data_IF_139023437552
#
_entry.id   IF_139023437552
#
_cell.length_a   1.000
_cell.length_b   1.000
_cell.length_c   1.000
_cell.angle_alpha   90.00
_cell.angle_beta   90.00
_cell.angle_gamma   90.00
#
_symmetry.space_group_name_H-M   'P 1'
#
loop_
_entity.id
_entity.type
_entity.pdbx_description
1 polymer ?
#
# COMPACT_ATOMS: atom_id res chain seq x y z
N UNK A 1 26.01 -10.19 -13.22
CA UNK A 1 24.83 -10.07 -12.61
C UNK A 1 24.47 -8.45 -12.55
N UNK A 2 23.11 -8.52 -13.26
CA UNK A 2 22.34 -6.97 -13.25
C UNK A 2 21.31 -6.95 -11.75
N UNK A 3 21.18 -5.79 -11.30
CA UNK A 3 20.18 -5.55 -10.43
C UNK A 3 18.98 -4.66 -10.72
N UNK A 4 17.69 -5.13 -11.01
CA UNK A 4 16.35 -3.97 -11.70
C UNK A 4 15.80 -3.90 -10.48
N UNK A 5 15.14 -2.85 -10.59
CA UNK A 5 14.07 -2.77 -9.92
C UNK A 5 12.82 -2.77 -10.75
N UNK A 6 12.20 -3.33 -10.15
CA UNK A 6 10.84 -2.90 -10.95
C UNK A 6 9.81 -2.08 -10.31
N UNK A 7 8.84 -1.35 -11.25
CA UNK A 7 7.17 -0.69 -10.65
C UNK A 7 6.04 -1.49 -11.23
N UNK A 8 5.69 -1.75 -10.38
CA UNK A 8 4.35 -2.81 -10.12
C UNK A 8 3.16 -2.09 -9.73
N UNK A 9 2.15 -2.45 -10.83
CA UNK A 9 0.83 -1.98 -10.82
C UNK A 9 -0.13 -3.15 -10.59
N UNK A 10 -1.31 -3.57 -9.40
CA UNK A 10 -2.34 -4.64 -9.64
C UNK A 10 -3.29 -4.44 -9.09
N UNK A 11 -4.22 -5.22 -9.37
CA UNK A 11 -5.54 -4.98 -8.66
C UNK A 11 -5.44 -6.11 -7.57
N UNK A 12 -5.79 -6.05 -6.41
CA UNK A 12 -5.27 -6.93 -5.66
C UNK A 12 -6.50 -7.86 -5.18
N UNK A 13 -7.67 -7.63 -6.09
CA UNK A 13 -8.97 -8.42 -5.40
C UNK A 13 -8.92 -10.05 -5.40
N UNK A 14 -7.91 -10.65 -6.92
CA UNK A 14 -8.41 -11.99 -7.10
C UNK A 14 -6.68 -12.42 -6.40
N UNK A 15 -6.02 -11.83 -5.61
CA UNK A 15 -4.67 -12.33 -4.25
C UNK A 15 -4.74 -12.49 -3.15
N UNK A 16 -4.42 -13.40 -2.56
CA UNK A 16 -3.95 -13.76 -1.42
C UNK A 16 -2.90 -12.60 -0.29
N UNK A 17 -3.14 -11.02 -1.07
CA UNK A 17 -1.97 -10.12 -1.24
C UNK A 17 -0.49 -10.48 -1.97
N UNK A 18 0.48 -9.55 -1.65
CA UNK A 18 1.52 -9.69 -2.62
C UNK A 18 2.28 -11.11 -2.00
N UNK A 19 2.83 -11.41 -1.14
CA UNK A 19 3.69 -12.36 -0.49
C UNK A 19 3.59 -13.62 -0.78
N UNK A 20 4.48 -14.69 -1.30
CA UNK A 20 4.09 -16.24 -2.09
C UNK A 20 3.82 -16.54 -0.72
N UNK A 21 2.95 -17.19 -0.55
CA UNK A 21 2.72 -18.34 0.60
C UNK A 21 1.87 -19.28 -0.10
N UNK A 22 1.62 -21.10 0.89
CA UNK A 22 1.09 -22.13 0.44
C UNK A 22 -0.14 -21.75 -0.21
N UNK A 23 -0.88 -20.77 0.58
CA UNK A 23 -2.46 -21.15 0.86
C UNK A 23 -3.45 -20.73 -0.41
N UNK A 24 -2.99 -19.65 -1.27
CA UNK A 24 -3.39 -18.50 -1.80
C UNK A 24 -2.38 -18.21 -3.09
N UNK A 25 -2.95 -17.75 -4.41
CA UNK A 25 -2.19 -16.87 -5.26
C UNK A 25 -1.77 -15.41 -4.81
N UNK A 26 -0.80 -15.53 -5.29
CA UNK A 26 -0.45 -14.06 -4.84
C UNK A 26 0.63 -13.46 -5.75
N UNK A 27 0.64 -12.18 -5.97
CA UNK A 27 1.10 -11.09 -6.82
C UNK A 27 2.53 -11.58 -7.00
N UNK A 28 3.24 -11.52 -6.10
CA UNK A 28 4.97 -11.93 -6.22
C UNK A 28 5.02 -13.18 -7.16
N UNK A 29 3.85 -14.59 -6.87
CA UNK A 29 4.16 -15.54 -7.66
C UNK A 29 4.22 -15.43 -8.96
N UNK A 30 2.69 -14.47 -9.41
CA UNK A 30 2.82 -14.43 -11.17
C UNK A 30 3.74 -13.66 -11.43
N UNK A 31 4.51 -12.70 -10.60
CA UNK A 31 5.59 -12.11 -11.42
C UNK A 31 6.85 -12.81 -11.57
N UNK A 32 7.06 -14.12 -9.82
CA UNK A 32 8.29 -14.42 -10.44
C UNK A 32 8.09 -15.67 -11.42
N UNK A 33 6.82 -16.17 -11.92
CA UNK A 33 6.42 -17.03 -12.76
C UNK A 33 6.82 -16.52 -14.26
N UNK A 34 6.37 -15.23 -14.29
CA UNK A 34 6.70 -14.13 -15.94
C UNK A 34 8.02 -14.36 -16.11
N UNK A 35 8.74 -13.36 -14.77
CA UNK A 35 9.95 -13.51 -14.97
C UNK A 35 10.72 -14.27 -15.62
N UNK A 36 10.50 -15.76 -14.84
CA UNK A 36 11.81 -16.66 -14.91
C UNK A 36 11.58 -17.05 -16.23
N UNK A 37 9.92 -17.19 -17.53
CA UNK A 37 9.87 -17.63 -18.86
C UNK A 37 10.65 -16.76 -19.27
N UNK A 38 10.95 -15.34 -19.20
CA UNK A 38 11.76 -14.39 -19.85
C UNK A 38 13.04 -14.54 -19.60
N UNK A 39 13.84 -14.50 -18.48
CA UNK A 39 15.03 -14.71 -18.08
C UNK A 39 15.58 -16.67 -18.33
N UNK A 40 14.48 -17.14 -18.64
CA UNK A 40 15.13 -18.57 -18.90
C UNK A 40 15.57 -19.35 -17.28
N UNK A 41 15.64 -18.65 -16.18
CA UNK A 41 15.83 -19.05 -15.00
C UNK A 41 15.04 -18.54 -13.35
N UNK A 42 14.79 -19.66 -13.04
CA UNK A 42 13.70 -18.83 -11.76
C UNK A 42 14.68 -18.11 -10.66
N UNK A 43 13.78 -17.07 -10.31
CA UNK A 43 14.12 -15.36 -10.16
C UNK A 43 13.21 -15.42 -8.59
N UNK A 44 13.78 -14.33 -7.99
CA UNK A 44 13.62 -13.77 -6.38
C UNK A 44 13.44 -12.57 -6.63
N UNK A 45 11.85 -12.21 -6.33
CA UNK A 45 11.69 -10.90 -5.94
C UNK A 45 11.60 -10.45 -4.73
N UNK A 46 12.34 -9.12 -4.28
CA UNK A 46 13.06 -8.57 -2.98
C UNK A 46 11.50 -7.35 -2.76
N UNK A 47 10.41 -7.44 -2.54
CA UNK A 47 9.52 -5.59 -2.61
C UNK A 47 10.22 -5.07 -1.61
N UNK A 48 9.66 -4.08 -1.75
CA UNK A 48 9.30 -2.43 -0.82
C UNK A 48 8.50 -2.98 0.52
N UNK A 49 7.70 -3.67 0.23
CA UNK A 49 6.81 -4.23 1.35
C UNK A 49 5.92 -5.13 0.93
N UNK A 50 4.56 -5.24 1.69
CA UNK A 50 4.09 -6.50 1.46
C UNK A 50 2.84 -5.67 1.58
N UNK A 51 1.48 -6.06 1.00
CA UNK A 51 0.13 -5.65 0.65
C UNK A 51 -0.83 -6.92 1.33
N UNK A 52 -1.68 -6.38 2.30
CA UNK A 52 -2.52 -7.50 3.03
C UNK A 52 -3.64 -8.28 1.14
N UNK A 53 -4.32 -9.42 1.81
CA UNK A 53 -5.34 -9.61 0.41
C UNK A 53 -6.06 -8.76 0.45
N UNK A 54 -6.45 -8.14 -1.03
CA UNK A 54 -7.17 -7.36 -1.31
C UNK A 54 -7.10 -6.27 -1.28
N UNK A 55 -5.52 -5.61 -1.49
CA UNK A 55 -5.07 -4.06 -1.07
C UNK A 55 -4.29 -4.50 -2.81
N UNK A 56 -4.73 -3.36 -3.61
CA UNK A 56 -4.13 -2.60 -4.74
C UNK A 56 -2.89 -1.95 -4.20
N UNK A 57 -2.11 -1.52 -5.53
CA UNK A 57 -1.30 -0.98 -6.27
C UNK A 57 -1.29 -0.38 -7.43
N UNK A 58 -0.45 0.91 -7.08
CA UNK A 58 -0.28 1.85 -8.27
C UNK A 58 1.51 1.75 -8.57
N UNK A 59 2.18 1.65 -7.57
CA UNK A 59 3.65 1.79 -7.55
C UNK A 59 4.28 0.81 -6.74
N UNK A 60 3.86 -0.45 -6.23
CA UNK A 60 4.79 -1.56 -5.66
C UNK A 60 6.47 -1.58 -6.44
N UNK A 61 7.27 -1.37 -5.42
CA UNK A 61 8.53 -1.35 -6.34
C UNK A 61 9.20 -2.75 -5.68
N UNK A 62 9.63 -3.68 -6.30
CA UNK A 62 10.80 -4.91 -6.35
C UNK A 62 11.66 -4.47 -7.14
N UNK A 63 13.04 -5.07 -6.06
CA UNK A 63 14.05 -5.68 -7.15
C UNK A 63 14.47 -7.12 -7.67
N UNK A 64 15.40 -7.61 -8.07
CA UNK A 64 15.39 -8.61 -8.39
C UNK A 64 16.80 -8.50 -8.97
N UNK A 65 17.86 -9.51 -9.18
CA UNK A 65 19.09 -10.03 -9.75
C UNK A 65 18.73 -10.56 -10.56
N UNK A 66 19.65 -10.39 -11.95
CA UNK A 66 19.53 -11.33 -12.63
C UNK A 66 20.61 -11.40 -13.65
N UNK A 67 21.21 -12.80 -13.87
CA UNK A 67 22.45 -13.01 -15.02
C UNK A 67 22.10 -13.09 -16.07
N UNK A 68 20.32 -12.53 -17.25
CA UNK A 68 20.30 -12.15 -18.82
C UNK A 68 20.41 -10.94 -18.51
N UNK A 69 21.41 -10.66 -19.93
CA UNK A 69 21.45 -8.85 -20.14
C UNK A 69 20.55 -8.65 -20.95
N UNK A 70 18.92 -9.44 -21.07
CA UNK A 70 18.07 -8.33 -21.93
C UNK A 70 17.95 -7.00 -22.09
N UNK A 71 16.90 -6.63 -23.45
CA UNK A 71 16.82 -4.99 -23.03
C UNK A 71 15.83 -5.04 -21.81
N UNK A 72 15.82 -3.54 -21.49
CA UNK A 72 14.62 -3.40 -19.76
C UNK A 72 13.26 -3.62 -20.53
N UNK A 73 13.23 -3.31 -22.07
CA UNK A 73 11.36 -3.66 -22.82
C UNK A 73 11.15 -5.20 -22.49
N UNK A 74 12.29 -6.42 -22.78
CA UNK A 74 12.19 -7.67 -22.23
C UNK A 74 11.29 -7.80 -20.58
N UNK A 75 12.01 -6.91 -20.22
CA UNK A 75 11.38 -7.37 -18.40
C UNK A 75 10.32 -6.62 -18.01
N UNK A 76 9.88 -5.44 -19.22
CA UNK A 76 8.32 -4.67 -18.93
C UNK A 76 7.53 -5.55 -20.00
N UNK A 77 7.98 -5.06 -21.30
CA UNK A 77 6.64 -5.81 -22.52
C UNK A 77 6.76 -6.81 -22.17
N UNK A 78 8.14 -7.78 -22.34
CA UNK A 78 8.18 -9.02 -22.18
C UNK A 78 7.05 -9.63 -21.41
N UNK A 79 7.69 -9.12 -19.89
CA UNK A 79 6.49 -9.61 -18.82
C UNK A 79 5.42 -9.48 -18.39
N UNK A 80 5.07 -8.20 -19.45
CA UNK A 80 3.27 -7.92 -19.13
C UNK A 80 2.61 -9.21 -20.25
N UNK A 81 3.67 -9.47 -21.05
CA UNK A 81 2.70 -10.61 -22.26
C UNK A 81 1.84 -11.94 -21.45
N UNK A 82 2.96 -12.28 -20.84
CA UNK A 82 2.70 -13.42 -19.43
C UNK A 82 1.95 -13.24 -18.25
N UNK A 83 1.80 -12.03 -17.98
CA UNK A 83 1.09 -11.51 -17.17
C UNK A 83 -0.47 -11.52 -16.65
N UNK A 84 -1.59 -12.02 -16.20
CA UNK A 84 -2.61 -12.07 -15.68
C UNK A 84 -3.03 -10.37 -16.14
N UNK A 85 -4.67 -9.53 -16.63
CA UNK A 85 -4.35 -8.36 -16.83
C UNK A 85 -4.73 -7.68 -15.83
N UNK A 86 -4.79 -7.92 -14.35
CA UNK A 86 -4.59 -7.74 -13.60
C UNK A 86 -3.29 -7.24 -12.64
N UNK A 87 -2.45 -7.49 -13.32
CA UNK A 87 -1.06 -7.61 -12.92
C UNK A 87 0.00 -6.82 -13.83
N UNK A 88 0.76 -5.68 -14.00
CA UNK A 88 1.68 -4.97 -15.00
C UNK A 88 2.63 -4.24 -14.86
N UNK A 89 3.83 -4.60 -14.37
CA UNK A 89 4.73 -3.95 -14.67
C UNK A 89 5.15 -2.76 -15.72
N UNK A 90 5.36 -1.83 -15.31
CA UNK A 90 4.79 -0.25 -15.38
C UNK A 90 6.13 0.18 -15.98
N UNK A 91 7.37 -0.17 -14.63
CA UNK A 91 8.73 0.39 -15.51
C UNK A 91 9.57 -0.47 -15.27
N UNK A 92 10.51 -0.74 -15.47
CA UNK A 92 11.91 -1.70 -15.63
C UNK A 92 13.03 -0.75 -15.77
N UNK A 93 13.83 -0.55 -14.28
CA UNK A 93 15.26 -0.06 -14.51
C UNK A 93 16.55 -0.47 -13.94
N UNK A 94 17.93 -0.30 -14.50
CA UNK A 94 18.57 -0.89 -14.03
C UNK A 94 19.20 -0.26 -12.59
N UNK A 95 19.58 -0.51 -11.83
CA UNK A 95 19.91 0.08 -10.00
C UNK A 95 21.26 -0.83 -9.67
N UNK A 96 21.63 0.30 -8.83
CA UNK A 96 22.71 -0.09 -8.26
C UNK A 96 22.89 -1.34 -7.24
N UNK A 97 23.95 -1.99 -7.50
CA UNK A 97 23.82 -3.39 -6.62
C UNK A 97 23.28 -3.46 -4.91
N UNK A 98 23.95 -1.91 -4.55
CA UNK A 98 23.73 -2.25 -3.62
C UNK A 98 22.21 -1.39 -3.35
N UNK A 99 21.76 -1.38 -4.50
CA UNK A 99 20.14 -0.95 -4.13
C UNK A 99 19.08 -2.11 -3.63
N UNK A 100 18.81 -1.69 -2.29
CA UNK A 100 17.43 -2.62 -2.32
C UNK A 100 16.21 -2.15 -2.29
N UNK A 101 14.92 -2.77 -2.25
CA UNK A 101 14.32 -2.11 -2.91
C UNK A 101 13.12 -1.80 -1.07
N UNK A 102 13.50 -2.40 0.19
CA UNK A 102 12.85 -1.98 1.27
C UNK A 102 13.67 -1.15 1.86
N UNK A 103 14.65 -1.13 1.70
CA UNK A 103 15.87 -0.67 3.01
C UNK A 103 16.72 0.79 2.04
N UNK A 104 16.55 0.58 1.00
CA UNK A 104 16.50 1.92 0.38
C UNK A 104 15.69 3.17 0.04
N UNK A 105 14.39 2.63 0.65
CA UNK A 105 13.04 4.00 0.41
C UNK A 105 12.94 4.68 1.54
N UNK A 106 12.47 5.92 1.24
CA UNK A 106 12.56 6.84 2.12
C UNK A 106 11.14 7.15 2.53
N UNK A 107 9.99 6.57 2.19
CA UNK A 107 9.14 6.87 2.17
C UNK A 107 7.98 5.84 1.98
N UNK A 108 6.56 6.02 1.96
CA UNK A 108 5.31 5.44 1.07
C UNK A 108 4.06 6.30 1.18
N UNK A 109 3.32 6.53 -0.21
CA UNK A 109 2.23 7.14 -0.42
C UNK A 109 1.05 6.42 -0.57
N UNK A 110 0.24 5.87 0.65
CA UNK A 110 -1.22 5.15 0.62
C UNK A 110 -2.30 6.28 0.52
N UNK A 111 -3.12 5.58 -0.68
CA UNK A 111 -4.58 6.07 -0.58
C UNK A 111 -5.68 4.93 -0.14
N UNK A 112 -6.51 5.28 0.83
CA UNK A 112 -7.81 4.75 1.11
C UNK A 112 -8.95 5.43 1.00
N UNK A 113 -9.88 4.76 -0.33
CA UNK A 113 -10.38 5.51 -0.82
C UNK A 113 -12.34 4.77 -0.33
N UNK A 114 -13.10 5.47 -0.52
CA UNK A 114 -14.70 5.69 0.06
C UNK A 114 -15.43 5.78 -0.53
N UNK A 115 -16.08 5.41 -1.20
CA UNK A 115 -17.52 5.35 -1.55
C UNK A 115 -18.81 5.64 -1.15
N UNK A 116 -19.26 7.29 -0.59
CA UNK A 116 -20.07 7.60 0.02
C UNK A 116 -21.28 7.42 -0.82
N UNK A 117 -22.51 6.61 -0.75
CA UNK A 117 -23.76 6.12 -1.35
C UNK A 117 -24.09 4.67 -0.85
N UNK A 118 -25.67 5.24 -0.75
CA UNK A 118 -26.76 3.74 0.05
C UNK A 118 -26.52 2.87 -1.40
N UNK A 119 -26.23 3.32 -2.44
CA UNK A 119 -26.56 2.57 -3.86
C UNK A 119 -24.96 1.91 -3.98
N UNK A 120 -24.47 0.71 -4.44
CA UNK A 120 -23.46 0.10 -4.46
C UNK A 120 -23.14 0.23 -5.95
N UNK A 121 -21.83 0.68 -6.57
CA UNK A 121 -21.46 0.92 -7.69
C UNK A 121 -20.73 -0.12 -8.42
N UNK A 122 -21.33 -0.98 -9.24
CA UNK A 122 -20.66 -1.59 -9.62
C UNK A 122 -19.14 -1.76 -10.56
N UNK A 123 -18.75 -0.54 -10.97
CA UNK A 123 -17.76 -0.08 -11.05
C UNK A 123 -16.50 0.01 -9.99
N UNK A 124 -16.96 0.21 -8.75
CA UNK A 124 -16.04 0.41 -7.07
C UNK A 124 -16.22 -0.74 -7.03
N UNK A 125 -16.91 -2.06 -7.61
CA UNK A 125 -16.44 -3.06 -6.56
C UNK A 125 -15.25 -3.46 -6.11
N UNK A 126 -15.08 -4.07 -5.06
CA UNK A 126 -13.76 -4.44 -4.67
C UNK A 126 -12.78 -3.49 -5.11
N UNK A 127 -12.94 -2.03 -5.05
CA UNK A 127 -11.89 -1.06 -5.48
C UNK A 127 -12.30 0.27 -4.32
N UNK A 128 -13.07 0.28 -3.76
CA UNK A 128 -13.71 1.32 -2.57
C UNK A 128 -14.37 0.76 -1.45
N UNK A 129 -14.35 1.06 -0.20
CA UNK A 129 -14.99 1.09 0.89
C UNK A 129 -16.35 1.67 0.47
N UNK A 130 -18.06 0.93 0.39
CA UNK A 130 -18.60 1.76 0.69
C UNK A 130 -19.43 1.56 1.24
N UNK A 131 -19.77 3.32 2.09
CA UNK A 131 -20.48 4.06 2.93
C UNK A 131 -21.83 4.47 2.71
N UNK A 132 -22.96 4.12 2.89
CA UNK A 132 -24.14 4.72 3.26
C UNK A 132 -24.90 5.94 4.12
N UNK A 133 -24.10 5.90 5.12
CA UNK A 133 -23.84 7.26 6.37
C UNK A 133 -23.32 8.48 5.51
N UNK A 134 -23.81 9.45 6.08
CA UNK A 134 -23.11 10.77 6.54
C UNK A 134 -21.96 10.70 7.19
N UNK A 135 -20.67 11.68 6.83
CA UNK A 135 -19.59 11.32 7.64
C UNK A 135 -19.47 13.42 7.76
N UNK A 136 -18.84 13.44 9.08
CA UNK A 136 -18.44 14.77 9.61
C UNK A 136 -16.91 15.22 9.03
N UNK A 137 -17.08 15.53 7.94
CA UNK A 137 -15.34 15.27 6.86
C UNK A 137 -14.12 16.61 7.82
N UNK A 138 -15.21 17.44 8.78
CA UNK A 138 -13.88 18.40 9.29
C UNK A 138 -13.69 17.82 10.49
N UNK A 139 -14.63 17.10 11.16
CA UNK A 139 -13.74 16.50 12.26
C UNK A 139 -12.73 15.27 11.79
N UNK A 140 -13.30 14.61 11.16
CA UNK A 140 -12.18 13.50 10.42
C UNK A 140 -10.98 14.07 9.88
N UNK A 141 -11.13 15.45 9.34
CA UNK A 141 -9.78 16.41 9.01
C UNK A 141 -8.97 16.64 10.32
N UNK A 142 -9.84 17.44 11.47
CA UNK A 142 -8.84 17.62 12.65
C UNK A 142 -8.23 16.73 13.18
N UNK A 143 -9.00 15.19 13.41
CA UNK A 143 -8.55 13.85 13.87
C UNK A 143 -7.23 13.32 12.91
N UNK A 144 -7.19 13.27 11.67
CA UNK A 144 -6.32 13.17 10.69
C UNK A 144 -4.91 14.12 11.13
N UNK A 145 -4.71 15.64 11.18
CA UNK A 145 -3.93 16.07 10.98
C UNK A 145 -3.07 15.82 12.71
N UNK A 146 -3.97 15.18 13.49
CA UNK A 146 -2.84 14.53 15.01
C UNK A 146 -2.27 13.49 14.70
N UNK A 147 -2.29 12.75 13.41
CA UNK A 147 -1.85 11.42 13.19
C UNK A 147 -0.26 11.90 12.64
N UNK A 148 -0.28 13.10 12.26
CA UNK A 148 1.59 13.61 11.62
C UNK A 148 2.24 14.04 12.44
N UNK A 149 3.54 13.81 11.90
CA UNK A 149 4.77 13.75 13.04
C UNK A 149 5.20 12.27 13.74
N UNK A 150 6.41 12.28 14.28
CA UNK A 150 6.38 11.23 15.22
C UNK A 150 5.70 10.69 15.76
N UNK A 151 5.37 9.20 16.27
CA UNK A 151 4.36 8.86 17.09
C UNK A 151 4.38 7.38 17.47
N UNK A 152 4.19 7.26 18.71
CA UNK A 152 3.86 5.45 18.50
C UNK A 152 2.27 4.90 18.22
N UNK A 153 2.40 4.21 16.87
CA UNK A 153 1.37 3.82 16.61
C UNK A 153 1.11 2.84 17.41
N UNK A 154 1.44 1.77 17.79
CA UNK A 154 0.86 1.15 18.43
C UNK A 154 -0.92 0.60 18.65
N UNK A 155 -1.59 1.45 19.21
CA UNK A 155 -3.33 1.24 18.42
C UNK A 155 -3.45 1.05 17.36
N UNK A 156 -2.50 1.42 15.85
CA UNK A 156 -2.67 1.45 14.74
C UNK A 156 -2.38 0.21 14.38
N UNK A 157 -1.60 -0.83 15.19
CA UNK A 157 -1.31 -2.09 14.51
C UNK A 157 -2.30 -3.42 14.17
N UNK A 158 -1.77 -3.98 13.95
CA UNK A 158 -2.41 -5.72 13.90
C UNK A 158 -1.85 -6.53 15.13
N UNK A 159 -2.55 -7.37 15.95
CA UNK A 159 -2.15 -7.91 16.99
C UNK A 159 -0.78 -8.94 16.16
N UNK A 160 -1.32 -9.76 14.74
CA UNK A 160 -0.02 -10.06 14.29
C UNK A 160 1.23 -9.80 13.31
N UNK A 161 1.09 -8.70 13.68
CA UNK A 161 2.43 -7.34 13.74
C UNK A 161 3.97 -7.65 14.25
N UNK A 162 4.62 -8.10 12.96
CA UNK A 162 5.78 -8.82 13.69
C UNK A 162 7.20 -7.77 13.81
N UNK A 163 6.44 -6.03 13.32
CA UNK A 163 7.53 -5.33 13.79
C UNK A 163 7.53 -5.14 15.44
N UNK A 164 9.18 -4.80 15.19
CA UNK A 164 9.67 -4.55 16.81
C UNK A 164 9.53 -3.45 17.24
N UNK A 165 9.47 -2.45 16.52
CA UNK A 165 9.26 -1.15 16.93
C UNK A 165 7.85 -0.54 16.58
N UNK A 166 7.23 0.10 17.20
CA UNK A 166 5.74 0.79 16.64
C UNK A 166 5.80 1.94 16.29
N UNK A 167 7.16 3.22 16.39
CA UNK A 167 7.17 4.38 16.41
C UNK A 167 7.35 4.58 14.82
N UNK A 168 6.04 5.18 14.48
CA UNK A 168 6.41 5.81 12.74
C UNK A 168 6.48 7.28 12.66
N UNK A 169 7.10 7.88 11.69
CA UNK A 169 6.61 8.93 11.22
C UNK A 169 5.57 9.23 10.06
N UNK A 170 4.57 9.86 10.52
CA UNK A 170 3.50 10.45 9.08
C UNK A 170 3.83 11.55 8.94
N UNK A 171 4.66 11.77 7.50
CA UNK A 171 4.12 13.17 6.73
C UNK A 171 3.17 13.93 6.53
N UNK A 172 2.05 13.44 6.19
CA UNK A 172 0.88 13.83 5.92
C UNK A 172 0.00 12.85 6.00
N UNK A 173 -1.23 13.48 6.30
CA UNK A 173 -2.75 12.61 6.50
C UNK A 173 -3.52 13.95 5.63
N UNK A 174 -3.71 13.26 4.13
CA UNK A 174 -4.62 14.56 3.65
C UNK A 174 -6.50 14.06 3.29
N UNK A 175 -7.21 14.62 3.80
CA UNK A 175 -8.50 14.00 3.52
C UNK A 175 -9.13 14.93 2.06
N UNK A 176 -9.31 13.99 0.69
CA UNK A 176 -10.38 15.18 -0.05
C UNK A 176 -11.85 14.61 -0.64
N UNK A 177 -12.25 15.18 -0.64
CA UNK A 177 -13.47 14.72 -1.70
C UNK A 177 -13.81 15.07 -3.11
N UNK A 178 -13.59 14.35 -3.84
CA UNK A 178 -14.43 14.12 -5.25
C UNK A 178 -15.50 13.56 -5.68
N UNK A 179 -16.84 14.16 -5.73
CA UNK A 179 -18.10 14.43 -5.50
C UNK A 179 -18.53 12.94 -4.66
N UNK A 180 -19.14 12.02 -4.91
CA UNK A 180 -19.08 10.87 -4.29
C UNK A 180 -18.11 10.48 -3.60
N UNK A 181 -16.70 10.25 -3.88
CA UNK A 181 -15.65 9.59 -3.41
C UNK A 181 -15.17 10.44 -2.58
N UNK A 182 -14.06 9.84 -1.34
CA UNK A 182 -13.89 10.66 -0.04
C UNK A 182 -12.31 9.87 -0.09
N UNK A 183 -10.84 10.35 -0.59
CA UNK A 183 -10.24 9.48 -0.47
C UNK A 183 -9.18 10.26 0.67
N UNK A 184 -8.21 9.24 1.29
CA UNK A 184 -7.28 9.70 2.51
C UNK A 184 -6.46 9.50 1.75
N UNK A 185 -5.41 10.23 1.88
CA UNK A 185 -3.91 10.51 1.42
C UNK A 185 -2.97 9.96 2.42
N UNK A 186 -2.21 9.13 2.84
CA UNK A 186 -1.24 9.08 4.04
C UNK A 186 -0.04 8.75 3.53
N UNK A 187 0.91 9.62 3.67
CA UNK A 187 2.49 9.53 3.74
C UNK A 187 3.26 9.36 4.91
N UNK A 188 3.67 9.01 4.80
CA UNK A 188 5.16 8.23 5.73
C UNK A 188 6.25 7.97 5.86
N UNK A 189 7.16 7.32 6.36
CA UNK A 189 8.61 6.64 6.37
C UNK A 189 8.10 5.32 6.52
N UNK A 190 7.26 4.80 7.23
CA UNK A 190 6.94 3.10 6.93
C UNK A 190 5.53 2.87 7.61
N UNK A 191 5.11 1.76 7.47
CA UNK A 191 4.00 1.67 8.27
C UNK A 191 3.63 0.44 8.98
N UNK A 192 3.03 0.06 9.94
CA UNK A 192 2.57 -1.19 10.72
C UNK A 192 1.57 -1.78 10.00
N UNK A 193 1.43 -3.40 9.76
CA UNK A 193 0.44 -4.16 9.30
C UNK A 193 -0.58 -3.47 9.58
N UNK A 194 -1.50 -3.40 9.02
CA UNK A 194 -2.96 -2.74 8.81
C UNK A 194 -3.07 -1.38 9.01
N UNK A 195 -1.85 -0.70 9.37
CA UNK A 195 -2.11 0.81 10.01
C UNK A 195 -2.62 1.59 9.36
N UNK A 196 -2.56 1.89 7.57
CA UNK A 196 -3.54 2.67 7.36
C UNK A 196 -4.61 2.16 7.17
N UNK A 197 -5.31 1.22 6.96
CA UNK A 197 -6.42 0.28 7.02
C UNK A 197 -7.49 1.01 8.57
N UNK A 198 -6.55 0.90 9.40
CA UNK A 198 -6.78 0.93 10.98
C UNK A 198 -7.67 2.72 11.24
N UNK A 199 -6.08 3.23 10.67
CA UNK A 199 -6.18 4.98 10.48
C UNK A 199 -7.90 5.11 9.86
N UNK A 200 -7.79 4.62 8.72
CA UNK A 200 -9.39 4.71 7.72
C UNK A 200 -10.62 4.25 8.87
N UNK A 201 -10.74 3.69 9.39
CA UNK A 201 -11.39 2.94 10.64
C UNK A 201 -11.67 3.80 11.50
N UNK A 202 -10.73 4.53 12.13
CA UNK A 202 -10.90 5.16 13.01
C UNK A 202 -11.18 6.48 12.69
N UNK A 203 -10.77 7.33 11.58
CA UNK A 203 -11.00 8.48 11.14
C UNK A 203 -12.62 8.41 10.60
N UNK A 204 -13.45 6.81 10.24
CA UNK A 204 -14.40 7.27 9.97
C UNK A 204 -15.30 6.63 11.16
N UNK A 205 -15.14 6.31 12.02
CA UNK A 205 -15.80 6.45 13.49
C UNK A 205 -15.55 7.91 14.21
N UNK A 206 -14.30 8.53 13.94
CA UNK A 206 -15.19 9.68 14.15
C UNK A 206 -15.68 10.82 13.18
N UNK A 207 -15.78 10.50 12.04
CA UNK A 207 -16.77 10.84 11.00
C UNK A 207 -18.46 10.96 11.24
N UNK A 208 -18.55 9.41 12.58
CA UNK A 208 -19.70 9.01 12.71
C UNK A 208 -20.24 9.38 14.00
N UNK A 209 -19.67 10.44 14.82
CA UNK A 209 -19.00 10.40 16.18
C UNK A 209 -19.21 9.38 17.01
N UNK A 210 -18.71 8.45 16.87
CA UNK A 210 -18.41 7.31 17.60
C UNK A 210 -17.21 7.94 18.23
N UNK A 211 -16.53 8.32 17.68
CA UNK A 211 -14.98 8.46 18.12
C UNK A 211 -14.98 10.14 18.54
N UNK A 212 -14.13 10.77 19.16
CA UNK A 212 -13.94 12.05 19.46
C UNK A 212 -12.41 12.77 18.64
N UNK A 213 -12.37 13.74 18.58
CA UNK A 213 -10.86 13.98 18.18
C UNK A 213 -10.03 13.94 18.91
N UNK A 214 -10.60 13.82 20.58
CA UNK A 214 -9.79 13.78 21.95
C UNK A 214 -9.31 12.02 21.72
N UNK A 215 -10.03 11.39 21.48
CA UNK A 215 -10.05 10.01 21.76
C UNK A 215 -9.20 9.30 20.56
N UNK A 216 -8.46 9.95 19.63
CA UNK A 216 -7.82 9.84 18.69
C UNK A 216 -6.17 10.38 19.19
N UNK A 217 -6.25 12.01 19.91
CA UNK A 217 -5.36 12.42 20.55
C UNK A 217 -4.77 11.09 21.85
N UNK A 218 -6.26 10.71 22.44
CA UNK A 218 -5.68 9.44 23.63
C UNK A 218 -5.08 8.12 23.04
N UNK A 219 -5.20 7.55 21.70
CA UNK A 219 -4.78 6.21 21.10
C UNK A 219 -3.68 6.38 20.95
N UNK A 220 -3.13 7.91 20.56
CA UNK A 220 -1.33 7.91 20.37
C UNK A 220 -0.83 7.53 21.67
N UNK A 221 -1.22 7.84 23.46
CA UNK A 221 -0.21 8.07 24.04
C UNK A 221 -1.04 6.67 24.72
N UNK A 222 -1.50 5.89 24.66
CA UNK A 222 -2.34 4.90 25.37
C UNK A 222 -1.81 3.42 24.94
N UNK A 223 -2.01 3.73 23.18
CA UNK A 223 -1.60 2.53 22.50
C UNK A 223 -2.72 1.26 22.47
N UNK A 224 -3.61 1.83 22.84
CA UNK A 224 -4.85 0.22 23.03
C UNK A 224 -5.76 0.51 22.02
N UNK A 225 -5.37 -0.62 20.75
CA UNK A 225 -5.67 -0.83 19.97
C UNK A 225 -7.53 -1.14 19.96
N UNK A 226 -7.79 -1.60 21.00
CA UNK A 226 -9.19 -2.02 21.61
C UNK A 226 -10.30 -0.91 21.47
N UNK A 227 -9.26 0.21 21.38
CA UNK A 227 -10.31 1.83 21.48
C UNK A 227 -10.24 1.95 20.23
N UNK A 228 -9.57 2.04 19.27
CA UNK A 228 -8.94 2.21 17.48
C UNK A 228 -10.46 2.09 17.01
N UNK A 229 -10.71 2.39 16.18
CA UNK A 229 -11.66 2.06 14.85
C UNK A 229 -11.09 0.57 14.65
N UNK A 230 -12.40 0.08 13.57
CA UNK A 230 -12.19 -1.23 13.05
C UNK A 230 -11.26 -1.00 11.97
N UNK A 231 -10.82 -2.12 11.58
CA UNK A 231 -9.55 -2.64 10.30
C UNK A 231 -10.87 -2.22 9.02
N UNK A 232 -10.49 -1.16 8.39
CA UNK A 232 -11.20 -0.53 7.09
C UNK A 232 -11.28 -1.79 6.07
N UNK A 233 -11.79 -2.43 5.38
CA UNK A 233 -12.03 -3.49 4.44
C UNK A 233 -10.76 -2.61 3.62
N UNK A 234 -9.78 -4.26 2.60
CA UNK A 234 -8.47 -3.99 2.29
C UNK A 234 -8.79 -3.06 0.36
N UNK A 235 -9.74 -3.41 0.25
CA UNK A 235 -10.49 -3.44 -1.30
C UNK A 235 -10.75 -1.97 -1.28
N UNK A 236 -10.71 -1.02 -0.21
CA UNK A 236 -10.33 0.24 -0.15
C UNK A 236 -8.85 1.10 -0.18
N UNK A 237 -7.67 0.30 -0.20
CA UNK A 237 -6.19 0.65 -0.08
C UNK A 237 -5.59 -0.04 -1.38
N UNK A 238 -4.64 1.41 -1.21
CA UNK A 238 -3.91 1.67 -2.71
C UNK A 238 -2.82 1.90 -2.18
N UNK A 239 -1.57 1.04 -2.54
CA UNK A 239 -0.02 1.80 -2.25
C UNK A 239 0.06 2.65 -3.51
N UNK A 240 0.05 3.72 -3.81
CA UNK A 240 0.19 4.75 -4.53
C UNK A 240 1.65 4.77 -5.02
N UNK A 241 2.72 5.05 -4.48
CA UNK A 241 3.99 5.23 -4.77
C UNK A 241 5.07 5.04 -3.29
N UNK A 242 6.02 4.11 -4.14
CA UNK A 242 7.18 4.49 -2.96
C UNK A 242 8.53 5.29 -3.30
N UNK A 243 8.72 6.16 -2.16
CA UNK A 243 9.46 7.15 -2.21
C UNK A 243 11.10 6.26 -2.12
N UNK A 244 12.04 7.36 -3.00
CA UNK A 244 13.42 6.46 -3.07
C UNK A 244 14.42 8.07 -3.18
N UNK A 245 15.33 8.12 -2.70
CA UNK A 245 16.63 9.42 -3.12
C UNK A 245 16.67 9.71 -4.46
N UNK A 246 16.64 10.66 -4.81
CA UNK A 246 17.22 11.26 -6.61
C UNK A 246 18.02 10.73 -7.10
N UNK A 247 17.19 9.91 -8.44
CA UNK A 247 17.97 9.57 -9.37
C UNK A 247 18.23 7.91 -9.53
N UNK A 248 17.27 7.25 -8.36
CA UNK A 248 16.91 5.74 -9.16
C UNK A 248 16.07 5.70 -9.61
N UNK A 249 15.02 6.67 -10.14
CA UNK A 249 13.87 6.29 -11.46
C UNK A 249 14.49 7.55 -12.68
N UNK A 250 15.20 8.15 -12.18
CA UNK A 250 15.49 9.15 -13.65
C UNK A 250 15.04 8.85 -14.74
N UNK A 251 14.70 9.26 -15.70
CA UNK A 251 14.31 8.66 -16.82
C UNK A 251 16.17 8.46 -17.38
N UNK A 252 16.10 7.25 -18.14
CA UNK A 252 17.22 7.54 -19.59
C UNK A 252 16.33 7.56 -20.58
#
# INVERSE_FOLDING_TARGET
MARLCLVIEYDGSNYGGWQVQPNAVTVQQRLEEALAQVVGEPVRLYSSGRTDAGVHSLGMCAHVDVNSLLPLSAYREGVNRLLPDDIAVVQAVQVDDTFHARFSACGKWYQYRIHRSRIRSPLLHQRAWQLGCALDTDAMRAAAQLLEGEHDFAAFRSSSCASTTTVRTIFSVAIREHGRMLLFDVRGSGFLKNMVRIIAGTLVDVGRARLSVADVAALLNDGERRRAGQTAPACGLYLMAVNYPDGVFAAH
#
